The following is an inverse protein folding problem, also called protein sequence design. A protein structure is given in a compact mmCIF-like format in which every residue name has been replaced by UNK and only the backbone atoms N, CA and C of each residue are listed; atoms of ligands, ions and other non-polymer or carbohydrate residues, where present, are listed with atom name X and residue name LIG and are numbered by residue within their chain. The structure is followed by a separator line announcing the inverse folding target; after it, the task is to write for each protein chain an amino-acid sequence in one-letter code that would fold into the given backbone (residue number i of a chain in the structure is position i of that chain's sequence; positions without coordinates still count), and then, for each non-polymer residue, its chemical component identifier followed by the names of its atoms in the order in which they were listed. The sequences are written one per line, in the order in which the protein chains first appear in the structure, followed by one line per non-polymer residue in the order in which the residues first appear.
data_IF_121049205741
#
_entry.id   IF_121049205741
#
_cell.length_a   1.000
_cell.length_b   1.000
_cell.length_c   1.000
_cell.angle_alpha   90.00
_cell.angle_beta   90.00
_cell.angle_gamma   90.00
#
_symmetry.space_group_name_H-M   'P 1'
#
loop_
_entity.id
_entity.type
_entity.pdbx_description
1 polymer ?
#
# COMPACT_ATOMS: atom_id res chain seq x y z
N UNK A 1 2.18 -2.95 26.19
CA UNK A 1 1.82 -3.75 25.27
C UNK A 1 2.24 -2.92 23.83
N UNK A 2 2.90 -3.05 22.75
CA UNK A 2 3.47 -2.75 21.63
C UNK A 2 2.65 -2.76 20.40
N UNK A 3 2.59 -1.32 19.72
CA UNK A 3 2.11 -1.48 18.50
C UNK A 3 2.17 -1.06 17.71
N UNK A 4 2.26 -1.21 16.36
CA UNK A 4 2.35 -0.93 14.95
C UNK A 4 2.80 0.65 15.10
N UNK A 5 3.70 0.82 14.92
CA UNK A 5 3.69 3.09 14.49
C UNK A 5 4.16 2.74 13.34
N UNK A 6 3.64 4.32 12.52
CA UNK A 6 3.48 4.30 11.38
C UNK A 6 4.90 6.03 11.13
N UNK A 7 6.27 6.21 10.74
CA UNK A 7 6.56 7.36 10.64
C UNK A 7 6.83 7.78 9.20
N UNK A 8 6.40 8.76 8.51
CA UNK A 8 6.38 9.76 7.99
C UNK A 8 7.76 9.62 7.29
N UNK A 9 8.07 8.96 6.12
CA UNK A 9 9.87 9.20 5.18
C UNK A 9 9.48 9.93 3.93
N UNK A 10 10.12 11.70 4.45
CA UNK A 10 10.06 12.46 3.71
C UNK A 10 11.24 12.77 3.11
N UNK A 11 12.31 12.86 3.78
CA UNK A 11 14.11 13.07 3.78
C UNK A 11 14.99 11.56 3.24
N UNK A 12 15.31 12.19 1.45
CA UNK A 12 15.50 11.30 0.53
C UNK A 12 16.80 10.60 1.05
N UNK A 13 17.57 10.78 2.16
CA UNK A 13 18.93 10.62 2.96
C UNK A 13 18.42 9.24 3.64
N UNK A 14 17.05 9.16 4.30
CA UNK A 14 16.55 8.61 5.17
C UNK A 14 17.35 6.97 5.22
N UNK A 15 18.37 6.90 5.99
CA UNK A 15 18.66 5.19 6.22
C UNK A 15 17.55 4.18 6.02
N UNK A 16 16.53 4.40 6.51
CA UNK A 16 15.15 3.24 6.25
C UNK A 16 14.94 3.30 4.46
N UNK A 17 15.17 4.01 3.69
CA UNK A 17 15.16 3.72 2.21
C UNK A 17 15.68 2.57 2.34
N UNK A 18 17.02 2.49 2.77
CA UNK A 18 17.71 0.92 2.46
C UNK A 18 16.91 -0.09 2.50
N UNK A 19 16.02 -0.25 3.72
CA UNK A 19 15.78 -1.17 4.49
C UNK A 19 14.00 -1.26 3.51
N UNK A 20 13.68 -0.56 3.10
CA UNK A 20 12.30 -0.52 2.40
C UNK A 20 12.44 -1.14 1.07
N UNK A 21 13.85 -0.26 0.41
CA UNK A 21 14.09 -1.11 -0.76
C UNK A 21 14.14 -2.52 -0.71
N UNK A 22 14.89 -3.54 0.33
CA UNK A 22 14.83 -4.69 0.51
C UNK A 22 13.55 -6.00 0.66
N UNK A 23 12.69 -4.36 1.53
CA UNK A 23 11.44 -5.54 1.81
C UNK A 23 10.62 -5.32 0.19
N UNK A 24 11.07 -4.10 -0.51
CA UNK A 24 9.94 -4.15 -2.10
C UNK A 24 10.50 -4.83 -2.98
N UNK A 25 11.90 -4.69 -2.91
CA UNK A 25 11.91 -5.76 -3.97
C UNK A 25 12.51 -7.27 -3.90
N UNK A 26 11.71 -7.90 -2.34
CA UNK A 26 11.65 -9.03 -2.31
C UNK A 26 10.10 -9.42 -1.97
N UNK A 27 9.49 -8.13 -2.02
CA UNK A 27 7.89 -8.86 -1.79
C UNK A 27 6.82 -8.85 -3.10
N UNK A 28 7.63 -8.05 -4.49
CA UNK A 28 7.23 -7.61 -5.15
C UNK A 28 8.33 -8.07 -6.46
N UNK A 29 7.36 -8.71 -7.50
CA UNK A 29 7.80 -9.22 -8.90
C UNK A 29 8.28 -7.84 -10.00
N UNK A 30 9.56 -7.81 -10.44
CA UNK A 30 10.02 -7.33 -11.37
C UNK A 30 8.98 -6.04 -12.12
N UNK A 31 7.53 -6.27 -12.59
CA UNK A 31 6.49 -6.14 -13.31
C UNK A 31 5.50 -5.49 -12.96
N UNK A 32 5.50 -5.57 -11.30
CA UNK A 32 4.44 -5.09 -10.11
C UNK A 32 5.24 -3.82 -9.67
N UNK A 33 6.54 -3.99 -9.55
CA UNK A 33 6.90 -2.61 -9.07
C UNK A 33 7.88 -1.79 -9.89
N UNK A 34 8.11 -0.59 -9.02
CA UNK A 34 9.11 0.42 -9.83
C UNK A 34 10.59 -0.02 -9.56
N UNK A 35 11.72 0.50 -10.62
CA UNK A 35 12.68 0.74 -10.42
C UNK A 35 13.06 1.59 -8.91
N UNK A 36 13.77 1.39 -7.88
CA UNK A 36 13.61 1.50 -6.81
C UNK A 36 13.93 2.92 -6.46
N UNK A 37 14.97 3.62 -7.55
CA UNK A 37 15.48 5.04 -7.70
C UNK A 37 14.69 5.68 -7.94
N UNK A 38 13.36 5.35 -8.73
CA UNK A 38 12.05 6.23 -8.96
C UNK A 38 11.30 6.37 -8.08
N UNK A 39 11.39 5.50 -6.98
CA UNK A 39 10.60 5.68 -5.65
C UNK A 39 11.16 6.60 -4.85
N UNK A 40 12.74 6.79 -4.61
CA UNK A 40 13.90 7.83 -4.07
C UNK A 40 13.12 9.06 -4.53
N UNK A 41 13.47 9.27 -6.11
CA UNK A 41 13.23 10.50 -7.04
C UNK A 41 11.87 10.87 -6.09
N UNK A 42 11.03 10.12 -6.17
CA UNK A 42 9.44 10.45 -5.77
C UNK A 42 9.28 11.25 -4.39
N UNK A 43 10.19 10.69 -3.47
CA UNK A 43 10.26 10.79 -2.08
C UNK A 43 11.22 12.51 -1.91
N UNK A 44 11.62 12.26 -2.49
CA UNK A 44 12.21 13.86 -3.05
C UNK A 44 11.45 15.24 -3.62
N UNK A 45 11.01 14.60 -4.99
CA UNK A 45 10.21 15.36 -5.90
C UNK A 45 9.01 16.00 -5.71
N UNK A 46 7.92 14.84 -5.51
CA UNK A 46 6.35 14.85 -5.48
C UNK A 46 5.60 14.46 -3.72
N UNK A 47 5.26 15.42 -3.17
CA UNK A 47 4.82 16.49 -2.69
C UNK A 47 3.86 15.00 -2.11
N UNK A 48 2.68 14.82 -2.85
CA UNK A 48 1.15 13.76 -2.87
C UNK A 48 2.28 12.33 -2.56
N UNK A 49 3.27 12.29 -3.32
CA UNK A 49 3.69 10.68 -2.81
C UNK A 49 4.07 10.51 -1.10
N UNK A 50 3.68 9.65 -0.71
CA UNK A 50 3.36 8.86 0.25
C UNK A 50 4.74 7.53 0.97
N UNK A 51 5.29 7.99 1.88
CA UNK A 51 6.08 6.45 2.35
C UNK A 51 6.07 6.38 3.84
N UNK A 52 5.78 5.27 3.92
CA UNK A 52 5.96 5.16 5.80
C UNK A 52 6.29 4.38 6.00
N UNK A 53 7.45 4.26 7.04
CA UNK A 53 8.53 2.83 7.40
C UNK A 53 7.42 2.46 8.97
N UNK A 54 7.52 1.15 8.85
CA UNK A 54 6.63 0.92 9.98
C UNK A 54 7.45 0.41 10.55
N UNK A 55 7.15 0.07 12.31
CA UNK A 55 7.92 -0.48 13.27
C UNK A 55 6.96 -1.09 14.17
N UNK A 56 7.98 -2.08 14.87
CA UNK A 56 6.92 -2.85 16.18
C UNK A 56 8.85 -2.68 17.24
N UNK A 57 8.15 -1.92 18.65
CA UNK A 57 9.36 -2.66 19.34
C UNK A 57 10.51 -1.64 18.76
N UNK A 58 10.41 -0.71 18.20
CA UNK A 58 11.41 -0.31 17.87
C UNK A 58 12.28 -0.10 16.68
N UNK A 59 11.84 -1.55 15.89
CA UNK A 59 12.75 -1.84 15.13
C UNK A 59 11.10 -2.16 13.36
N UNK A 60 12.30 -1.91 12.53
CA UNK A 60 11.47 -2.18 11.03
C UNK A 60 10.89 -3.42 10.72
N UNK A 61 9.85 -2.90 10.75
CA UNK A 61 8.71 -4.40 10.37
C UNK A 61 7.73 -4.56 8.57
N UNK A 62 8.56 -3.26 8.21
CA UNK A 62 7.28 -2.61 6.36
C UNK A 62 7.24 -1.64 6.37
N UNK A 63 6.72 -1.30 5.37
CA UNK A 63 6.66 -0.25 4.74
C UNK A 63 5.15 0.30 4.00
N UNK A 64 4.56 1.41 3.65
CA UNK A 64 3.46 1.54 2.83
C UNK A 64 3.80 2.59 2.05
N UNK A 65 3.45 2.69 0.55
CA UNK A 65 3.72 3.66 -0.50
C UNK A 65 2.64 3.94 -0.79
N UNK A 66 2.18 5.27 -1.60
CA UNK A 66 1.00 5.66 -1.71
C UNK A 66 0.88 7.10 -2.48
N UNK A 67 -0.46 7.74 -2.55
CA UNK A 67 -0.65 8.79 -2.84
C UNK A 67 -1.60 9.43 -2.29
N UNK A 68 -1.99 10.62 -2.24
CA UNK A 68 -2.78 11.36 -1.16
C UNK A 68 -3.74 12.32 -2.60
N UNK A 69 -4.71 12.29 -2.49
CA UNK A 69 -5.78 12.65 -3.29
C UNK A 69 -6.79 13.38 -2.35
N UNK A 70 -7.64 14.45 -3.13
CA UNK A 70 -8.28 14.89 -2.11
C UNK A 70 -9.41 14.08 -1.54
N UNK A 71 -9.65 14.38 -0.44
CA UNK A 71 -10.70 13.06 0.05
C UNK A 71 -10.25 11.40 0.33
N UNK A 72 -9.13 11.15 -0.10
CA UNK A 72 -8.63 9.78 0.25
C UNK A 72 -7.36 9.60 -0.10
N UNK A 73 -6.71 8.27 0.19
CA UNK A 73 -5.38 7.89 0.09
C UNK A 73 -5.55 6.60 -0.73
N UNK A 74 -4.55 6.67 -2.09
CA UNK A 74 -4.66 5.40 -2.39
C UNK A 74 -3.13 4.84 -2.08
N UNK A 75 -2.94 3.27 -1.95
CA UNK A 75 -1.80 2.67 -1.39
C UNK A 75 -2.07 1.58 -2.59
N UNK A 76 -0.10 2.35 -3.20
CA UNK A 76 0.34 1.73 -3.87
C UNK A 76 1.42 0.28 -4.26
N UNK A 77 2.02 -0.05 -2.81
CA UNK A 77 2.41 -0.76 -2.54
C UNK A 77 2.34 -0.87 -0.43
N UNK A 78 2.26 -2.11 -0.31
CA UNK A 78 2.31 -2.22 0.99
C UNK A 78 2.43 -3.91 1.57
N UNK A 79 3.81 -4.02 2.05
CA UNK A 79 4.35 -5.23 2.54
C UNK A 79 5.09 -5.49 4.23
N UNK A 80 5.11 -6.23 4.85
CA UNK A 80 5.61 -6.33 5.56
C UNK A 80 7.01 -7.42 5.72
N UNK A 81 7.91 -7.14 6.01
CA UNK A 81 9.47 -7.77 5.82
C UNK A 81 9.44 -9.23 5.88
N UNK A 82 9.73 -9.97 5.49
CA UNK A 82 9.94 -11.42 5.29
C UNK A 82 10.17 -12.10 6.83
N UNK A 83 11.42 -10.91 7.50
CA UNK A 83 11.54 -11.42 8.86
C UNK A 83 10.67 -11.24 9.99
N UNK A 84 9.76 -10.29 9.74
CA UNK A 84 8.41 -9.46 10.24
C UNK A 84 7.45 -10.42 10.25
N UNK A 85 7.16 -11.21 9.83
CA UNK A 85 5.43 -12.15 8.75
C UNK A 85 5.04 -12.69 9.85
N UNK A 86 4.87 -12.73 11.21
CA UNK A 86 4.29 -13.51 11.94
C UNK A 86 3.51 -12.88 12.41
N UNK A 87 2.18 -13.45 13.46
CA UNK A 87 2.03 -12.92 14.67
C UNK A 87 0.60 -12.10 14.28
N UNK A 88 0.34 -11.67 12.96
CA UNK A 88 -0.64 -10.45 12.49
C UNK A 88 -0.19 -9.05 12.64
N UNK A 89 0.90 -9.12 12.34
CA UNK A 89 1.67 -7.72 12.19
C UNK A 89 1.20 -7.08 11.11
N UNK A 90 0.82 -7.64 10.11
CA UNK A 90 0.41 -7.13 8.54
C UNK A 90 -1.11 -6.34 8.63
N UNK A 91 -1.60 -7.03 9.62
CA UNK A 91 -3.21 -6.45 10.18
C UNK A 91 -3.26 -5.48 11.11
N UNK A 92 -2.48 -5.78 11.93
CA UNK A 92 -2.12 -4.49 12.65
C UNK A 92 -1.51 -3.19 12.46
N UNK A 93 -0.95 -3.54 11.13
CA UNK A 93 -0.11 -2.18 10.74
C UNK A 93 -1.27 -1.73 9.58
N UNK A 94 -2.00 -2.47 9.20
CA UNK A 94 -3.16 -1.66 8.16
C UNK A 94 -4.19 -1.03 9.28
N UNK A 95 -4.32 -1.58 10.28
CA UNK A 95 -5.48 -1.10 10.89
C UNK A 95 -4.96 0.23 11.56
N UNK A 96 -3.53 0.67 12.12
CA UNK A 96 -2.94 1.81 12.31
C UNK A 96 -2.89 2.43 11.54
N UNK A 97 -2.34 1.70 10.30
CA UNK A 97 -2.72 3.06 9.12
C UNK A 97 -4.12 3.61 8.73
N UNK A 98 -4.97 3.30 8.76
CA UNK A 98 -6.33 3.79 8.66
C UNK A 98 -6.31 4.71 9.27
N UNK A 99 -5.99 4.14 11.02
CA UNK A 99 -6.05 5.33 12.18
C UNK A 99 -5.16 6.69 11.76
N UNK A 100 -4.06 6.28 11.41
CA UNK A 100 -3.33 7.52 11.40
C UNK A 100 -3.48 8.38 10.17
N UNK A 101 -3.81 7.84 8.92
CA UNK A 101 -4.43 8.68 8.09
C UNK A 101 -5.79 9.25 7.78
N UNK A 102 -6.71 9.11 8.63
CA UNK A 102 -7.63 9.46 8.63
C UNK A 102 -8.81 9.74 7.68
N UNK A 103 -8.56 9.12 6.62
CA UNK A 103 -9.10 9.56 5.23
C UNK A 103 -9.88 7.78 4.67
N UNK A 104 -10.70 7.61 4.05
CA UNK A 104 -10.81 6.73 2.93
C UNK A 104 -9.27 6.01 2.19
N UNK A 105 -9.38 4.76 2.44
CA UNK A 105 -8.05 4.41 1.91
C UNK A 105 -8.52 2.82 0.69
N UNK A 106 -7.54 3.43 -0.69
CA UNK A 106 -8.07 2.72 -1.60
C UNK A 106 -6.72 1.80 -1.92
N UNK A 107 -7.01 0.79 -2.65
CA UNK A 107 -5.85 0.19 -2.92
C UNK A 107 -6.51 -1.26 -4.32
N UNK A 108 -5.20 -1.50 -5.14
CA UNK A 108 -5.44 -2.34 -6.07
C UNK A 108 -5.33 -4.29 -5.38
N UNK A 109 -6.13 -4.82 -6.23
CA UNK A 109 -5.66 -6.10 -5.79
C UNK A 109 -6.35 -6.87 -6.80
N UNK A 110 -5.50 -8.11 -7.11
CA UNK A 110 -5.51 -8.82 -8.03
C UNK A 110 -6.56 -9.54 -8.33
N UNK A 111 -7.16 -10.10 -9.88
CA UNK A 111 -8.66 -10.62 -9.98
C UNK A 111 -8.43 -11.74 -9.13
N UNK A 112 -9.51 -12.36 -8.57
CA UNK A 112 -9.70 -13.49 -7.36
C UNK A 112 -9.79 -14.99 -8.30
N UNK A 113 -8.67 -15.03 -8.98
CA UNK A 113 -8.80 -16.37 -9.89
C UNK A 113 -7.83 -17.73 -9.11
N UNK A 114 -7.09 -17.06 -8.03
CA UNK A 114 -6.51 -18.12 -7.56
C UNK A 114 -6.45 -18.28 -6.15
N UNK A 115 -5.69 -19.12 -5.24
CA UNK A 115 -6.63 -19.35 -3.88
C UNK A 115 -5.35 -17.88 -3.52
N UNK A 116 -4.35 -17.86 -3.58
CA UNK A 116 -3.23 -16.36 -2.73
C UNK A 116 -3.89 -14.97 -3.18
N UNK A 117 -4.54 -14.67 -4.29
CA UNK A 117 -5.71 -13.35 -4.87
C UNK A 117 -6.62 -13.55 -3.87
N UNK A 118 -7.46 -14.68 -3.85
CA UNK A 118 -8.79 -14.90 -2.97
C UNK A 118 -8.69 -14.58 -1.46
N UNK A 119 -7.46 -15.05 -0.72
CA UNK A 119 -6.55 -15.06 0.39
C UNK A 119 -6.25 -13.47 0.65
N UNK A 120 -5.92 -12.58 -0.18
CA UNK A 120 -5.22 -11.27 -0.11
C UNK A 120 -6.73 -10.53 -0.10
N UNK A 121 -7.40 -10.63 -0.87
CA UNK A 121 -9.37 -9.88 -0.42
C UNK A 121 -9.81 -10.39 0.68
N UNK A 122 -9.55 -11.67 0.82
CA UNK A 122 -10.11 -11.72 2.07
C UNK A 122 -9.13 -10.85 3.79
N UNK A 123 -7.97 -11.09 3.36
CA UNK A 123 -7.57 -10.56 4.27
C UNK A 123 -7.77 -8.76 4.51
N UNK A 124 -7.82 -8.03 3.71
CA UNK A 124 -8.41 -6.67 3.33
C UNK A 124 -10.17 -6.71 3.65
N UNK A 125 -10.42 -7.64 3.44
CA UNK A 125 -12.21 -7.56 3.56
C UNK A 125 -12.25 -7.54 4.95
N UNK A 126 -11.61 -8.72 5.67
CA UNK A 126 -11.62 -8.52 7.15
C UNK A 126 -11.39 -7.39 8.03
N UNK A 127 -10.34 -6.23 7.18
CA UNK A 127 -10.01 -5.55 7.96
C UNK A 127 -11.36 -4.04 7.42
N UNK A 128 -12.24 -4.20 7.14
CA UNK A 128 -13.19 -3.23 6.89
C UNK A 128 -13.32 -2.85 5.80
N UNK A 129 -12.26 -3.26 4.23
CA UNK A 129 -12.15 -2.86 3.02
C UNK A 129 -13.26 -3.31 2.02
N UNK A 130 -14.00 -3.29 1.66
CA UNK A 130 -15.05 -3.61 0.16
C UNK A 130 -14.08 -3.59 -0.95
N UNK A 131 -14.88 -4.72 -1.21
CA UNK A 131 -14.52 -4.92 -3.28
C UNK A 131 -15.24 -4.75 -3.84
N UNK A 132 -14.90 -3.45 -4.98
CA UNK A 132 -15.63 -2.91 -6.02
C UNK A 132 -15.94 -4.16 -7.46
N UNK A 133 -16.88 -4.13 -8.05
CA UNK A 133 -17.13 -5.11 -8.57
C UNK A 133 -16.74 -5.18 -10.01
N UNK A 134 -16.35 -4.09 -10.19
CA UNK A 134 -15.89 -3.17 -11.55
C UNK A 134 -14.05 -3.74 -11.99
N UNK A 135 -13.89 -4.05 -13.09
CA UNK A 135 -12.49 -4.36 -13.26
C UNK A 135 -11.62 -3.05 -13.78
N UNK A 136 -10.71 -2.86 -12.78
CA UNK A 136 -9.82 -2.09 -12.67
C UNK A 136 -8.53 -2.35 -13.76
N UNK A 137 -8.00 -1.59 -14.96
CA UNK A 137 -6.79 -1.83 -15.56
C UNK A 137 -5.83 -0.94 -15.08
N UNK A 138 -4.39 -1.70 -14.38
CA UNK A 138 -3.40 -0.83 -14.04
C UNK A 138 -2.49 -1.27 -15.18
N UNK A 139 -1.97 0.41 -15.14
CA UNK A 139 -0.96 0.71 -16.45
C UNK A 139 0.09 -0.03 -15.86
N UNK A 140 1.14 -0.45 -16.41
CA UNK A 140 2.56 -0.84 -16.70
C UNK A 140 2.86 0.02 -15.98
N UNK A 141 4.29 -0.71 -15.25
CA UNK A 141 5.24 0.32 -14.14
C UNK A 141 6.18 0.58 -14.83
N UNK A 142 6.54 -1.08 -16.03
CA UNK A 142 7.46 -0.25 -17.27
C UNK A 142 7.24 -0.20 -18.87
N UNK A 143 7.82 0.56 -19.20
CA UNK A 143 7.62 1.16 -20.88
C UNK A 143 7.43 -0.42 -21.28
N UNK A 144 6.77 -0.73 -22.08
CA UNK A 144 6.42 -2.04 -23.26
C UNK A 144 5.63 -3.24 -21.94
N UNK A 145 5.33 -2.85 -20.71
CA UNK A 145 4.94 -3.48 -20.21
C UNK A 145 3.21 -3.99 -20.35
N UNK A 146 2.56 -4.69 -19.83
CA UNK A 146 0.65 -4.99 -20.16
C UNK A 146 0.43 -4.62 -19.15
N UNK A 147 -1.06 -4.21 -19.28
CA UNK A 147 -1.66 -4.10 -18.28
C UNK A 147 -2.47 -4.79 -17.88
N UNK A 148 -2.59 -4.50 -16.93
CA UNK A 148 -3.11 -5.76 -15.72
C UNK A 148 -4.88 -5.77 -15.50
N UNK A 149 -5.75 -6.04 -15.33
CA UNK A 149 -6.79 -6.27 -14.76
C UNK A 149 -6.71 -6.50 -13.16
N UNK A 150 -7.41 -5.56 -12.64
CA UNK A 150 -7.01 -5.56 -11.35
C UNK A 150 -8.75 -5.33 -10.65
N UNK A 151 -8.94 -5.32 -9.42
CA UNK A 151 -9.96 -4.30 -8.47
C UNK A 151 -9.56 -3.50 -7.77
N UNK A 152 -10.39 -2.91 -7.44
CA UNK A 152 -10.48 -1.83 -6.28
C UNK A 152 -10.98 -2.52 -5.03
N UNK A 153 -10.16 -1.79 -4.09
CA UNK A 153 -11.06 -2.11 -2.77
C UNK A 153 -10.44 -1.26 -1.92
N UNK A 154 -11.81 -0.50 -0.42
CA UNK A 154 -12.27 0.62 -0.31
C UNK A 154 -12.28 0.43 0.97
N UNK A 155 -12.05 1.68 2.21
CA UNK A 155 -11.63 1.17 3.39
C UNK A 155 -13.00 1.86 4.04
N UNK A 156 -13.87 2.37 2.77
CA UNK A 156 -15.27 3.37 3.22
C UNK A 156 -16.44 2.58 1.62
N UNK A 157 -17.75 2.73 1.71
CA UNK A 157 -18.04 2.25 0.79
C UNK A 157 -18.15 2.85 -0.46
N UNK A 158 -17.90 2.41 -1.55
CA UNK A 158 -17.96 3.04 -2.95
C UNK A 158 -18.65 4.27 -2.88
N UNK A 159 -19.69 4.65 -2.87
CA UNK A 159 -20.93 5.18 -2.55
C UNK A 159 -20.25 6.51 -2.26
N UNK A 160 -19.78 6.14 -1.11
CA UNK A 160 -19.01 7.41 0.01
C UNK A 160 -18.55 8.18 -0.79
N UNK A 161 -17.23 7.36 -1.76
CA UNK A 161 -15.96 8.07 -2.12
C UNK A 161 -17.00 8.54 -3.92
N UNK A 162 -17.73 7.89 -3.93
CA UNK A 162 -18.77 8.86 -5.58
C UNK A 162 -18.60 9.80 -5.01
N UNK A 163 -19.47 10.03 -3.85
CA UNK A 163 -19.98 11.59 -3.72
C UNK A 163 -19.26 12.28 -3.29
N UNK A 164 -17.68 12.07 -2.65
CA UNK A 164 -17.02 12.66 -2.55
C UNK A 164 -16.37 13.23 -3.95
N UNK A 165 -15.90 12.35 -5.05
CA UNK A 165 -15.87 12.90 -6.24
C UNK A 165 -16.27 14.19 -6.69
N UNK A 166 -17.74 13.93 -6.47
CA UNK A 166 -18.70 14.68 -7.19
C UNK A 166 -18.85 16.30 -6.81
N UNK A 167 -18.31 16.18 -5.50
CA UNK A 167 -18.15 17.58 -4.65
C UNK A 167 -17.20 18.49 -5.10
#
# INVERSE_FOLDING_TARGET
RQVVACRSVKDFSDPVLDLIERTYTESFPEVERRDFSLVRNLVRDESRFIVYALSKEDRYVGFITGWLFDGYTYVEHFAIDPAARNGGIGAEAMKQFLVFCGTPVVLEVEMPTDEMSKRRIGFYERLGFKLDNQVYHQPPYREGGEWLEMRLMTSVSYTHLRAHETL
#
